data_IF_776690435783
#
_entry.id   IF_776690435783
#
_cell.length_a   1.000
_cell.length_b   1.000
_cell.length_c   1.000
_cell.angle_alpha   90.00
_cell.angle_beta   90.00
_cell.angle_gamma   90.00
#
_symmetry.space_group_name_H-M   'P 1'
#
loop_
_entity.id
_entity.type
_entity.pdbx_description
1 polymer ?
#
# COMPACT_ATOMS: atom_id res chain seq x y z
N UNK A 1 10.18 5.58 -14.61
CA UNK A 1 10.19 4.39 -14.12
C UNK A 1 9.04 4.70 -13.13
N UNK A 2 7.19 3.70 -12.89
CA UNK A 2 7.09 4.31 -11.29
C UNK A 2 6.66 2.80 -10.79
N UNK A 3 7.32 2.88 -9.71
CA UNK A 3 7.77 1.88 -8.77
C UNK A 3 6.35 1.96 -7.45
N UNK A 4 5.04 1.09 -7.41
CA UNK A 4 4.47 1.43 -6.63
C UNK A 4 4.44 0.01 -5.55
N UNK A 5 4.56 0.63 -4.00
CA UNK A 5 4.64 -0.59 -3.51
C UNK A 5 3.31 -0.67 -2.62
N UNK A 6 2.58 -1.32 -2.60
CA UNK A 6 0.77 -1.59 -2.14
C UNK A 6 0.75 -2.50 -0.92
N UNK A 7 0.46 -2.06 0.22
CA UNK A 7 0.23 -2.90 1.25
C UNK A 7 -0.60 -2.08 1.70
N UNK A 8 -0.86 -2.61 3.42
CA UNK A 8 -2.40 -2.36 4.19
C UNK A 8 -2.85 -3.29 4.91
N UNK A 9 -3.98 -3.27 5.58
CA UNK A 9 -4.40 -4.13 6.63
C UNK A 9 -4.92 -5.21 5.80
N UNK A 10 -4.95 -6.43 6.22
CA UNK A 10 -5.43 -7.46 5.73
C UNK A 10 -7.32 -7.39 5.87
N UNK A 11 -7.88 -7.71 4.19
CA UNK A 11 -9.39 -7.16 3.90
C UNK A 11 -9.74 -5.74 3.90
N UNK A 12 -8.36 -4.79 3.17
CA UNK A 12 -8.50 -3.59 3.26
C UNK A 12 -8.67 -3.37 1.41
N UNK A 13 -8.65 -4.33 1.35
CA UNK A 13 -8.96 -4.31 -0.53
C UNK A 13 -7.78 -4.22 -1.82
N UNK A 14 -6.54 -5.16 -0.72
CA UNK A 14 -5.46 -4.86 -1.80
C UNK A 14 -5.22 -5.72 -2.83
N UNK A 15 -6.14 -6.86 -2.72
CA UNK A 15 -5.76 -7.21 -4.23
C UNK A 15 -7.03 -7.22 -5.34
N UNK A 16 -7.80 -6.12 -4.56
CA UNK A 16 -8.55 -5.60 -5.43
C UNK A 16 -7.73 -4.32 -6.39
N UNK A 17 -7.38 -3.21 -5.26
CA UNK A 17 -5.99 -2.23 -5.85
C UNK A 17 -5.18 -2.63 -7.14
N UNK A 18 -4.48 -4.01 -6.17
CA UNK A 18 -3.80 -4.53 -7.76
C UNK A 18 -3.93 -4.63 -9.00
N UNK A 19 -5.80 -5.56 -8.55
CA UNK A 19 -6.04 -5.57 -10.22
C UNK A 19 -6.55 -4.22 -10.76
N UNK A 20 -6.75 -3.33 -10.29
CA UNK A 20 -7.48 -2.20 -10.62
C UNK A 20 -5.89 -1.04 -11.50
N UNK A 21 -4.58 -1.81 -10.60
CA UNK A 21 -3.19 -0.92 -11.19
C UNK A 21 -2.85 -2.00 -12.00
N UNK A 22 -3.12 -3.05 -12.08
CA UNK A 22 -2.89 -4.04 -13.80
C UNK A 22 -3.65 -3.50 -15.27
N UNK A 23 -5.36 -3.26 -14.67
CA UNK A 23 -5.99 -2.34 -15.96
C UNK A 23 -5.35 -1.19 -16.14
N UNK A 24 -4.48 -0.24 -15.18
CA UNK A 24 -3.95 0.70 -15.26
C UNK A 24 -2.41 0.99 -15.91
N UNK A 25 -2.27 -0.62 -16.36
CA UNK A 25 -1.10 -0.87 -17.46
C UNK A 25 0.27 -0.93 -16.72
N UNK A 26 0.16 -1.15 -14.91
CA UNK A 26 1.03 -2.01 -14.13
C UNK A 26 1.48 -3.31 -14.08
N UNK A 27 2.68 -3.50 -14.25
CA UNK A 27 3.08 -4.79 -14.07
C UNK A 27 3.02 -5.01 -12.12
N UNK A 28 2.04 -5.64 -12.07
CA UNK A 28 1.54 -6.46 -10.92
C UNK A 28 2.39 -7.72 -10.20
N UNK A 29 3.12 -7.77 -9.31
CA UNK A 29 3.04 -8.92 -8.37
C UNK A 29 2.55 -9.06 -6.84
N UNK A 30 1.95 -9.94 -6.72
CA UNK A 30 0.87 -10.25 -5.57
C UNK A 30 2.08 -10.62 -4.39
N UNK A 31 2.30 -10.78 -3.30
CA UNK A 31 2.56 -11.57 -1.78
C UNK A 31 4.42 -11.68 -2.13
N UNK A 32 4.88 -10.64 -3.05
CA UNK A 32 6.61 -10.89 -3.00
C UNK A 32 7.20 -10.98 -1.71
N UNK A 33 8.20 -11.88 -1.55
CA UNK A 33 8.92 -12.19 -0.38
C UNK A 33 9.47 -10.77 -0.23
N UNK A 34 9.65 -10.66 0.90
CA UNK A 34 10.20 -8.92 1.34
C UNK A 34 11.96 -9.00 0.34
N UNK A 35 12.57 -10.16 1.04
CA UNK A 35 13.99 -10.30 0.92
C UNK A 35 14.45 -10.04 -1.02
N UNK A 36 13.24 -10.18 -2.08
CA UNK A 36 13.62 -10.41 -3.19
C UNK A 36 13.03 -8.68 -3.73
N UNK A 37 12.53 -8.23 -2.81
CA UNK A 37 12.02 -6.69 -2.90
C UNK A 37 13.52 -6.00 -3.47
N UNK A 38 14.15 -5.81 -3.45
CA UNK A 38 16.08 -5.57 -4.13
C UNK A 38 16.35 -5.63 -5.27
N UNK A 39 16.10 -7.23 -5.53
CA UNK A 39 16.47 -7.63 -6.70
C UNK A 39 15.54 -7.52 -7.72
N UNK A 40 14.12 -7.58 -7.29
CA UNK A 40 13.58 -7.07 -8.35
C UNK A 40 13.00 -5.55 -8.69
N UNK A 41 13.39 -4.63 -7.96
CA UNK A 41 13.54 -3.32 -8.04
C UNK A 41 14.97 -3.23 -8.74
N UNK A 42 16.26 -4.00 -8.62
CA UNK A 42 17.24 -3.66 -9.76
C UNK A 42 16.88 -3.95 -10.67
N UNK A 43 16.44 -5.40 -11.35
CA UNK A 43 15.93 -5.93 -12.62
C UNK A 43 14.80 -5.04 -13.11
N UNK A 44 13.65 -4.32 -12.45
CA UNK A 44 13.09 -3.17 -13.29
C UNK A 44 13.63 -1.91 -13.25
N UNK A 45 14.27 -1.57 -12.63
CA UNK A 45 15.11 -0.45 -13.14
C UNK A 45 16.10 -0.06 -13.57
N UNK A 46 16.63 -1.45 -14.37
CA UNK A 46 17.71 -1.66 -15.20
C UNK A 46 16.98 -0.86 -16.95
N UNK A 47 18.06 -0.09 -16.95
CA UNK A 47 17.72 0.57 -18.92
C UNK A 47 17.22 -0.14 -19.66
N UNK A 48 17.79 -1.94 -19.42
CA UNK A 48 17.46 -2.67 -20.86
C UNK A 48 15.94 -3.28 -20.23
N UNK A 49 15.10 -3.01 -19.11
CA UNK A 49 13.89 -3.23 -18.96
C UNK A 49 12.86 -2.44 -19.62
N UNK A 50 11.69 -3.33 -20.30
CA UNK A 50 10.76 -2.38 -20.76
C UNK A 50 9.04 -2.04 -20.35
N UNK A 51 9.71 -2.26 -17.84
CA UNK A 51 8.84 -1.92 -17.74
C UNK A 51 8.78 -0.85 -16.94
N UNK A 52 7.47 0.49 -17.61
CA UNK A 52 7.68 1.80 -16.66
C UNK A 52 6.57 1.50 -16.27
N UNK A 53 5.72 0.68 -15.36
CA UNK A 53 4.95 1.06 -14.61
C UNK A 53 4.70 -0.32 -13.72
N UNK A 54 5.43 -0.32 -12.28
CA UNK A 54 5.67 -1.55 -11.56
C UNK A 54 4.83 -1.32 -10.68
N UNK A 55 3.81 -2.44 -9.65
CA UNK A 55 3.24 -2.18 -8.87
C UNK A 55 3.66 -3.73 -7.72
N UNK A 56 3.69 -3.63 -6.25
CA UNK A 56 4.06 -4.50 -5.80
C UNK A 56 3.48 -4.89 -4.32
N UNK A 57 2.30 -5.85 -4.37
CA UNK A 57 1.78 -6.17 -3.41
C UNK A 57 2.56 -6.90 -2.28
N UNK A 58 2.70 -6.16 -0.90
CA UNK A 58 3.18 -6.60 0.18
C UNK A 58 2.10 -7.15 1.02
N UNK A 59 2.31 -8.80 1.91
CA UNK A 59 1.27 -9.39 2.62
C UNK A 59 2.21 -9.36 3.86
N UNK A 60 1.82 -8.91 4.98
CA UNK A 60 2.50 -9.18 6.34
C UNK A 60 2.58 -9.94 7.24
N UNK A 61 1.52 -10.74 6.89
CA UNK A 61 1.45 -12.18 7.27
C UNK A 61 2.65 -13.05 7.72
N UNK A 62 3.69 -12.68 7.32
CA UNK A 62 5.29 -13.36 7.96
C UNK A 62 6.03 -12.35 9.18
N UNK A 63 5.03 -11.85 10.17
CA UNK A 63 5.41 -10.96 11.80
C UNK A 63 7.33 -10.74 11.64
N UNK A 64 7.75 -11.74 11.24
CA UNK A 64 9.57 -11.42 11.21
C UNK A 64 9.67 -10.53 10.16
N UNK A 65 9.42 -10.64 9.34
CA UNK A 65 9.70 -9.60 8.12
C UNK A 65 9.62 -7.94 8.09
N UNK A 66 9.17 -7.50 9.04
CA UNK A 66 9.10 -6.37 8.92
C UNK A 66 10.01 -5.11 8.87
N UNK A 67 11.24 -5.61 10.09
CA UNK A 67 12.30 -4.76 10.03
C UNK A 67 13.42 -5.53 8.75
N UNK A 68 12.85 -6.14 8.33
CA UNK A 68 13.70 -6.57 6.67
C UNK A 68 13.16 -5.32 5.52
N UNK A 69 11.44 -5.21 5.53
CA UNK A 69 11.28 -4.44 4.84
C UNK A 69 11.87 -2.79 4.94
N UNK A 70 12.04 -2.58 6.06
CA UNK A 70 12.69 -1.57 6.27
C UNK A 70 14.26 -1.32 5.47
N UNK A 71 15.02 -2.07 5.88
CA UNK A 71 16.39 -2.32 5.18
C UNK A 71 16.03 -2.51 3.43
N UNK A 72 15.00 -2.86 3.61
CA UNK A 72 14.75 -3.15 1.89
C UNK A 72 14.99 -1.87 1.56
N UNK A 73 13.56 -0.86 2.25
CA UNK A 73 13.32 -0.11 1.74
C UNK A 73 14.54 1.21 1.66
N UNK A 74 15.49 1.05 2.75
CA UNK A 74 15.89 1.80 2.80
C UNK A 74 17.66 2.01 1.55
N UNK A 75 17.84 0.59 1.51
CA UNK A 75 18.29 0.12 0.08
C UNK A 75 18.35 0.65 -0.99
N UNK A 76 16.71 0.60 -1.30
CA UNK A 76 16.19 1.73 -2.59
C UNK A 76 16.44 3.22 -2.80
N UNK A 77 16.27 3.69 -1.28
CA UNK A 77 16.52 5.01 -1.05
C UNK A 77 18.24 5.18 -1.22
N UNK A 78 19.11 4.45 -1.25
CA UNK A 78 20.83 4.62 -1.08
C UNK A 78 20.74 4.09 -2.72
N UNK A 79 19.74 3.67 -3.39
CA UNK A 79 20.33 3.41 -4.47
C UNK A 79 19.53 4.40 -5.85
N UNK A 80 18.81 5.73 -5.35
CA UNK A 80 18.31 6.29 -5.87
C UNK A 80 16.77 5.71 -6.42
N UNK A 81 16.18 4.38 -6.42
CA UNK A 81 15.00 3.98 -7.07
C UNK A 81 14.42 4.40 -6.40
N UNK A 82 13.61 5.77 -7.00
CA UNK A 82 12.11 6.44 -6.62
C UNK A 82 10.76 5.40 -6.97
N UNK A 83 10.69 5.22 -5.13
CA UNK A 83 9.70 4.39 -5.29
C UNK A 83 8.29 4.98 -4.00
N UNK A 84 6.89 4.81 -4.49
CA UNK A 84 5.79 5.45 -3.41
C UNK A 84 5.02 4.36 -3.00
N UNK A 85 4.57 4.44 -1.72
CA UNK A 85 3.80 3.40 -1.29
C UNK A 85 2.47 3.51 -1.36
N UNK A 86 1.42 3.37 -1.66
CA UNK A 86 0.09 2.69 -1.22
C UNK A 86 -1.05 1.85 0.01
N UNK A 87 -1.02 2.25 0.82
CA UNK A 87 -1.85 2.10 1.95
C UNK A 87 -3.06 1.70 1.98
N UNK A 88 -3.40 0.80 2.34
CA UNK A 88 -5.00 0.78 2.20
C UNK A 88 -5.17 0.48 3.97
N UNK A 89 -6.49 0.79 4.18
CA UNK A 89 -6.93 0.82 5.77
C UNK A 89 -8.23 0.47 5.33
N UNK A 90 -9.10 -0.13 6.54
CA UNK A 90 -10.16 0.26 6.84
C UNK A 90 -10.27 0.19 8.61
N UNK A 91 -11.75 0.51 9.12
CA UNK A 91 -12.32 0.18 10.52
C UNK A 91 -12.15 -1.13 10.69
N UNK A 92 -12.28 -1.58 12.10
CA UNK A 92 -12.29 -2.47 12.38
C UNK A 92 -12.95 -3.39 12.01
N UNK A 93 -14.32 -2.73 12.62
CA UNK A 93 -15.67 -3.43 12.22
C UNK A 93 -15.80 -3.59 11.08
N UNK A 94 -16.04 -2.81 9.58
CA UNK A 94 -15.83 -3.19 8.20
C UNK A 94 -14.64 -4.00 7.73
N UNK A 95 -13.30 -4.57 8.44
CA UNK A 95 -12.30 -5.41 8.18
C UNK A 95 -13.09 -6.86 8.89
N UNK A 96 -13.50 -7.08 10.01
CA UNK A 96 -14.14 -8.18 10.89
C UNK A 96 -15.32 -8.45 9.66
N UNK A 97 -16.32 -7.66 9.45
CA UNK A 97 -18.02 -8.14 8.28
C UNK A 97 -16.99 -8.58 7.20
N UNK A 98 -16.08 -7.90 6.59
CA UNK A 98 -15.31 -8.30 5.10
C UNK A 98 -15.01 -9.90 5.23
N UNK A 99 -13.82 -10.02 6.68
CA UNK A 99 -13.35 -11.57 6.98
C UNK A 99 -14.24 -12.50 6.95
N UNK A 100 -15.38 -12.11 7.49
CA UNK A 100 -16.81 -12.97 8.02
C UNK A 100 -17.22 -13.25 6.00
N UNK A 101 -17.39 -12.50 6.09
CA UNK A 101 -18.39 -12.76 4.33
C UNK A 101 -17.38 -13.11 3.57
N UNK A 102 -15.83 -13.11 3.30
CA UNK A 102 -15.43 -13.88 2.24
C UNK A 102 -15.07 -15.44 2.55
N UNK A 103 -15.64 -16.14 3.18
CA UNK A 103 -15.00 -17.08 4.23
C UNK A 103 -13.88 -17.95 3.65
N UNK A 104 -13.01 -17.35 3.42
CA UNK A 104 -11.50 -18.25 3.51
C UNK A 104 -11.34 -18.22 5.38
N UNK A 105 -10.66 -19.22 5.55
CA UNK A 105 -9.87 -19.50 6.77
C UNK A 105 -9.04 -18.76 6.77
N UNK A 106 -8.86 -18.28 8.50
CA UNK A 106 -7.75 -17.42 8.61
C UNK A 106 -6.77 -17.27 9.07
N UNK A 107 -5.78 -16.90 8.54
CA UNK A 107 -4.65 -17.57 8.56
C UNK A 107 -3.81 -17.15 10.16
N UNK A 108 -4.43 -16.75 11.08
CA UNK A 108 -4.25 -16.64 12.31
C UNK A 108 -5.03 -16.88 13.19
N UNK A 109 -5.61 -17.97 12.41
CA UNK A 109 -6.47 -18.59 13.01
C UNK A 109 -5.73 -19.83 14.58
N UNK A 110 -4.74 -19.87 14.27
CA UNK A 110 -4.28 -20.67 15.84
C UNK A 110 -3.79 -20.18 16.34
N UNK A 111 -4.14 -18.38 16.94
CA UNK A 111 -3.85 -17.78 18.04
C UNK A 111 -4.51 -16.52 18.43
N UNK A 112 -5.99 -16.44 18.46
CA UNK A 112 -6.94 -16.05 18.79
C UNK A 112 -7.92 -15.48 17.83
N UNK A 113 -9.14 -14.70 18.51
CA UNK A 113 -10.05 -14.02 17.62
C UNK A 113 -9.56 -13.13 16.88
N UNK A 114 -10.24 -13.00 15.39
CA UNK A 114 -10.39 -12.00 14.42
C UNK A 114 -9.88 -10.66 15.15
N UNK A 115 -10.77 -10.16 15.88
CA UNK A 115 -10.68 -8.86 16.38
C UNK A 115 -9.07 -8.75 16.55
N UNK A 116 -8.50 -9.73 17.51
CA UNK A 116 -7.32 -9.25 18.48
C UNK A 116 -5.99 -9.27 16.97
N UNK A 117 -5.88 -10.80 16.10
CA UNK A 117 -5.56 -10.40 14.86
C UNK A 117 -5.49 -8.71 14.13
N UNK A 118 -6.57 -8.06 14.05
CA UNK A 118 -6.05 -7.32 13.21
C UNK A 118 -6.05 -5.90 13.89
N UNK A 119 -6.27 -6.16 15.39
CA UNK A 119 -5.51 -4.80 16.43
C UNK A 119 -3.92 -4.88 16.17
N UNK A 120 -3.52 -6.38 16.76
CA UNK A 120 -2.46 -6.36 16.13
C UNK A 120 -1.61 -6.10 14.81
N UNK A 121 -2.12 -6.64 13.84
CA UNK A 121 -1.71 -6.11 12.56
C UNK A 121 -1.98 -4.92 12.51
N UNK A 122 -2.51 -4.08 12.98
CA UNK A 122 -2.33 -2.54 13.01
C UNK A 122 -1.51 -2.02 14.02
N UNK A 123 -1.19 -2.63 15.02
CA UNK A 123 0.01 -1.96 15.41
C UNK A 123 1.17 -2.31 14.96
N UNK A 124 1.56 -3.62 13.95
CA UNK A 124 2.54 -3.96 13.22
C UNK A 124 2.48 -2.59 12.50
N UNK A 125 1.59 -2.74 11.41
CA UNK A 125 1.51 -2.07 10.50
C UNK A 125 1.71 -0.47 10.25
N UNK A 126 1.54 0.49 11.54
CA UNK A 126 1.61 1.66 11.76
C UNK A 126 3.14 2.34 11.07
N UNK A 127 4.09 1.54 11.46
CA UNK A 127 5.15 2.03 10.79
C UNK A 127 5.25 2.51 9.23
N UNK A 128 4.38 1.35 8.42
CA UNK A 128 4.39 1.78 6.72
C UNK A 128 3.09 2.60 6.82
N UNK A 129 2.13 2.61 7.42
CA UNK A 129 1.63 4.02 7.56
C UNK A 129 1.77 5.31 7.58
N UNK A 130 3.07 5.33 8.62
CA UNK A 130 4.10 6.82 8.73
C UNK A 130 4.75 6.86 7.69
N UNK A 131 5.45 6.13 6.94
CA UNK A 131 5.95 6.22 5.54
C UNK A 131 5.12 6.13 4.19
N UNK A 132 3.48 5.64 3.88
CA UNK A 132 3.38 5.86 3.08
C UNK A 132 3.30 7.12 2.91
N UNK A 133 2.89 7.18 1.17
CA UNK A 133 2.91 8.22 0.38
C UNK A 133 1.14 8.20 0.30
N UNK A 134 1.00 7.69 -0.06
CA UNK A 134 -0.73 7.86 0.16
C UNK A 134 -1.58 6.64 1.30
N UNK A 135 -2.89 6.85 1.44
CA UNK A 135 -3.45 6.52 2.19
C UNK A 135 -4.84 5.93 1.74
N UNK A 136 -5.47 5.25 1.76
CA UNK A 136 -6.92 5.21 1.22
C UNK A 136 -7.93 4.38 2.59
N UNK A 137 -8.88 5.06 3.16
CA UNK A 137 -9.41 4.22 3.79
C UNK A 137 -10.79 4.11 3.09
N UNK A 138 -10.68 2.60 3.39
CA UNK A 138 -11.68 1.87 1.92
C UNK A 138 -12.98 1.37 3.09
N UNK A 139 -13.23 1.88 4.55
CA UNK A 139 -14.08 1.75 5.24
C UNK A 139 -15.51 1.94 4.02
N UNK A 140 -16.14 3.06 3.86
CA UNK A 140 -17.48 3.49 3.23
C UNK A 140 -17.42 3.64 1.92
N UNK A 141 -16.04 2.97 1.26
CA UNK A 141 -16.33 3.25 -0.33
C UNK A 141 -16.20 1.72 -1.02
N UNK A 142 -16.87 1.59 -2.24
CA UNK A 142 -17.17 0.45 -2.63
C UNK A 142 -15.57 0.65 -3.81
N UNK A 143 -15.68 -0.66 -4.62
CA UNK A 143 -14.66 -1.24 -5.46
C UNK A 143 -14.66 -0.32 -6.80
N UNK A 144 -15.51 0.08 -7.24
CA UNK A 144 -15.79 1.33 -8.09
C UNK A 144 -15.01 2.56 -7.46
N UNK A 145 -15.66 3.00 -6.89
CA UNK A 145 -15.05 4.47 -5.97
C UNK A 145 -13.79 4.24 -5.71
N UNK A 146 -13.00 2.88 -5.07
CA UNK A 146 -11.80 2.64 -5.21
C UNK A 146 -11.13 2.92 -6.52
N UNK A 147 -11.35 2.42 -7.53
CA UNK A 147 -11.14 2.73 -9.03
C UNK A 147 -10.90 4.34 -9.45
N UNK A 148 -11.83 4.69 -9.12
CA UNK A 148 -11.65 6.20 -9.10
C UNK A 148 -10.76 7.11 -8.12
N UNK A 149 -10.25 6.78 -7.00
CA UNK A 149 -9.32 6.85 -5.77
C UNK A 149 -8.05 6.47 -6.64
N UNK A 150 -7.60 5.80 -7.31
CA UNK A 150 -6.64 5.22 -8.09
C UNK A 150 -6.10 5.84 -9.32
N UNK A 151 -7.58 5.69 -9.78
CA UNK A 151 -7.27 6.77 -11.10
C UNK A 151 -6.81 8.18 -11.24
N UNK A 152 -6.92 9.20 -10.18
CA UNK A 152 -7.11 10.22 -9.60
C UNK A 152 -5.11 10.49 -9.28
N UNK A 153 -4.63 9.67 -8.71
CA UNK A 153 -3.48 8.95 -7.73
C UNK A 153 -2.53 8.93 -8.88
N UNK A 154 -3.03 7.52 -10.45
CA UNK A 154 -1.88 7.07 -10.96
C UNK A 154 -2.26 7.03 -12.55
N UNK A 155 -3.33 7.47 -13.08
CA UNK A 155 -3.38 7.93 -14.33
C UNK A 155 -3.61 9.43 -14.32
N UNK A 156 -4.66 10.49 -13.62
CA UNK A 156 -4.67 11.80 -14.05
C UNK A 156 -3.33 12.79 -13.65
N UNK A 157 -2.06 12.08 -12.93
CA UNK A 157 -1.41 12.62 -12.82
C UNK A 157 -1.45 14.39 -12.18
N UNK A 158 -3.05 14.10 -11.33
CA UNK A 158 -3.29 14.87 -10.54
C UNK A 158 -2.71 15.63 -9.63
N UNK A 159 -1.81 16.69 -9.70
CA UNK A 159 -0.45 16.75 -8.75
C UNK A 159 -0.85 17.03 -7.38
N UNK A 160 -0.84 16.00 -6.60
CA UNK A 160 -0.80 15.65 -4.87
C UNK A 160 0.46 16.25 -4.32
N UNK A 161 1.07 17.24 -5.34
CA UNK A 161 2.11 18.06 -5.22
C UNK A 161 1.49 19.79 -5.06
N UNK A 162 0.63 20.22 -4.92
CA UNK A 162 0.07 21.67 -4.62
C UNK A 162 -1.12 22.19 -3.48
N UNK A 163 -0.82 21.23 -2.55
CA UNK A 163 -1.22 22.03 -1.05
C UNK A 163 -0.38 23.50 -1.46
N UNK A 164 -1.59 24.17 -1.60
CA UNK A 164 -1.08 25.77 -1.42
C UNK A 164 -1.65 26.06 -0.37
N UNK A 165 -0.54 26.14 0.97
CA UNK A 165 -0.71 27.16 2.35
C UNK A 165 -0.91 28.40 2.41
N UNK A 166 -1.64 29.69 2.09
CA UNK A 166 -1.89 30.81 2.26
C UNK A 166 -1.88 31.04 3.34
N UNK A 167 -1.13 31.50 4.49
CA UNK A 167 -1.31 31.96 5.50
C UNK A 167 -1.04 33.70 5.72
N UNK A 168 -2.20 34.38 5.90
CA UNK A 168 -2.40 35.58 6.21
C UNK A 168 -2.65 36.17 7.47
N UNK A 169 -1.56 36.54 8.10
CA UNK A 169 -1.79 37.70 9.50
C UNK A 169 -2.52 38.91 9.20
N UNK A 170 -2.87 39.33 10.27
CA UNK A 170 -3.40 41.07 10.19
C UNK A 170 -4.19 41.39 11.58
N UNK A 171 -3.29 42.24 11.57
CA UNK A 171 -4.10 43.19 12.23
C UNK A 171 -4.74 43.65 13.19
N UNK A 172 -6.06 43.76 13.86
CA UNK A 172 -7.20 44.93 13.46
C UNK A 172 -7.05 45.90 14.66
N UNK A 173 -7.29 47.06 14.38
CA UNK A 173 -7.07 48.42 14.94
C UNK A 173 -8.51 48.59 16.05
#
# INVERSE_FOLDING_TARGET
>A
MRFVIVTGMSGAGKSSALKILEDFGFFCVDNLPIKLIDTFADLTFNPTSDLEKVAMGIDIRSGEMLAKLTDSLDILNEKKQDYEILFLEANDNVLLKRYKESRRKHPLSKYGNVEDGIRKEREKLAFLKKRADYIIDTSNILVRDLRGELDKIFIDNGLFKNLYVRIISFGYK
#
